data_IF_987577754766
#
_entry.id   IF_987577754766
#
_cell.length_a   1.000
_cell.length_b   1.000
_cell.length_c   1.000
_cell.angle_alpha   90.00
_cell.angle_beta   90.00
_cell.angle_gamma   90.00
#
_symmetry.space_group_name_H-M   'P 1'
#
loop_
_entity.id
_entity.type
_entity.pdbx_description
1 polymer ?
#
# COMPACT_ATOMS: atom_id res chain seq x y z
N UNK A 1 -5.48 9.33 23.92
CA UNK A 1 -5.57 8.57 23.14
C UNK A 1 -5.66 7.78 22.89
N UNK A 2 -5.56 8.02 22.77
CA UNK A 2 -5.32 7.56 22.18
C UNK A 2 -5.07 6.97 21.78
N UNK A 3 -4.96 6.37 21.37
CA UNK A 3 -4.41 5.98 20.61
C UNK A 3 -4.25 5.56 19.75
N UNK A 4 -3.78 5.52 19.36
CA UNK A 4 -4.24 5.29 18.70
C UNK A 4 -3.40 4.56 18.14
N UNK A 5 -3.19 3.82 17.79
CA UNK A 5 -3.13 2.69 17.19
C UNK A 5 -4.17 2.43 16.43
N UNK A 6 -4.18 1.34 15.43
CA UNK A 6 -5.41 1.59 14.58
C UNK A 6 -6.02 2.94 14.21
N UNK A 7 -5.59 3.96 13.67
CA UNK A 7 -5.93 4.98 13.40
C UNK A 7 -6.73 5.23 12.48
N UNK A 8 -7.67 5.58 12.45
CA UNK A 8 -9.05 5.45 11.28
C UNK A 8 -8.77 6.29 9.81
N UNK A 9 -8.47 5.15 8.74
CA UNK A 9 -8.29 6.18 7.47
C UNK A 9 -9.26 6.79 7.06
N UNK A 10 -9.31 8.24 6.73
CA UNK A 10 -9.39 9.04 6.33
C UNK A 10 -10.35 8.61 4.95
N UNK A 11 -11.24 9.49 4.20
CA UNK A 11 -10.98 9.07 2.77
C UNK A 11 -10.41 9.30 1.83
N UNK A 12 -9.40 10.67 2.21
CA UNK A 12 -7.83 11.28 2.08
C UNK A 12 -6.87 9.82 1.37
N UNK A 13 -7.12 9.34 2.93
CA UNK A 13 -6.32 8.59 2.78
C UNK A 13 -6.17 7.06 2.34
N UNK A 14 -7.14 6.99 2.36
CA UNK A 14 -8.00 5.80 1.18
C UNK A 14 -7.92 5.51 0.32
N UNK A 15 -7.90 7.03 -0.41
CA UNK A 15 -8.10 7.44 -1.49
C UNK A 15 -6.29 7.33 -2.09
N UNK A 16 -5.85 7.76 -1.34
CA UNK A 16 -4.06 7.91 -1.12
C UNK A 16 -3.59 6.88 -1.34
N UNK A 17 -3.93 5.80 -0.54
CA UNK A 17 -3.49 4.00 -0.77
C UNK A 17 -3.70 3.87 -1.64
N UNK A 18 -4.97 3.56 -2.55
CA UNK A 18 -5.26 3.12 -3.46
C UNK A 18 -4.58 3.77 -4.85
N UNK A 19 -4.34 4.89 -5.29
CA UNK A 19 -3.47 5.39 -5.97
C UNK A 19 -2.47 4.60 -6.13
N UNK A 20 -1.46 4.39 -4.51
CA UNK A 20 -0.25 4.44 -4.76
C UNK A 20 -0.50 2.66 -4.79
N UNK A 21 -1.53 1.67 -4.61
CA UNK A 21 -1.36 0.33 -4.77
C UNK A 21 -1.88 0.37 -6.46
N UNK A 22 -2.37 1.17 -7.14
CA UNK A 22 -2.24 1.40 -8.48
C UNK A 22 -1.55 1.15 -9.21
N UNK A 23 -0.18 2.05 -8.70
CA UNK A 23 1.08 2.21 -8.92
C UNK A 23 1.93 1.21 -9.50
N UNK A 24 1.53 0.32 -8.08
CA UNK A 24 2.02 -0.92 -7.47
C UNK A 24 2.20 -2.02 -8.80
N UNK A 25 0.57 -1.96 -8.73
CA UNK A 25 -0.11 -3.16 -10.14
C UNK A 25 0.34 -2.80 -11.58
N UNK A 26 0.57 -1.52 -11.65
CA UNK A 26 1.30 -0.87 -13.12
C UNK A 26 2.83 -1.28 -13.07
N UNK A 27 3.47 -1.44 -11.72
CA UNK A 27 5.02 -1.03 -11.86
C UNK A 27 5.36 -2.37 -12.66
N UNK A 28 6.88 -2.57 -13.91
CA UNK A 28 7.17 -3.69 -13.92
C UNK A 28 7.83 -4.03 -12.43
N UNK A 29 7.67 -5.98 -12.75
CA UNK A 29 8.15 -6.70 -11.50
C UNK A 29 8.88 -7.73 -12.00
N UNK A 30 9.68 -8.57 -11.09
CA UNK A 30 10.24 -9.33 -11.76
C UNK A 30 8.91 -10.76 -12.10
N UNK A 31 9.08 -11.39 -12.90
CA UNK A 31 8.40 -12.67 -13.32
C UNK A 31 8.40 -13.64 -12.34
N UNK A 32 9.46 -14.07 -12.29
CA UNK A 32 10.16 -14.99 -11.45
C UNK A 32 10.46 -15.66 -10.24
N UNK A 33 10.55 -14.12 -9.48
CA UNK A 33 10.55 -14.39 -8.00
C UNK A 33 10.18 -13.04 -7.45
N UNK A 34 9.34 -13.72 -6.36
CA UNK A 34 8.39 -12.50 -5.94
C UNK A 34 8.65 -12.06 -4.63
N UNK A 35 9.74 -11.62 -4.46
CA UNK A 35 10.53 -11.46 -3.23
C UNK A 35 10.88 -9.68 -4.16
N UNK A 36 11.93 -10.59 -5.32
CA UNK A 36 12.68 -9.30 -6.09
C UNK A 36 11.54 -8.67 -6.81
N UNK A 37 10.14 -9.11 -7.41
CA UNK A 37 9.20 -8.47 -7.76
C UNK A 37 8.02 -7.58 -6.89
N UNK A 38 8.08 -7.88 -5.78
CA UNK A 38 8.03 -6.70 -4.55
C UNK A 38 8.46 -5.69 -4.64
N UNK A 39 9.79 -6.13 -4.76
CA UNK A 39 11.21 -5.49 -3.85
C UNK A 39 11.06 -4.07 -5.50
N UNK A 40 11.39 -4.39 -6.06
CA UNK A 40 10.98 -3.94 -8.32
C UNK A 40 9.90 -2.63 -7.79
N UNK A 41 8.76 -3.80 -8.04
CA UNK A 41 7.56 -2.80 -7.43
C UNK A 41 7.43 -1.28 -6.54
N UNK A 42 8.07 -1.73 -5.33
CA UNK A 42 8.05 -0.90 -4.45
C UNK A 42 9.28 0.24 -4.49
N UNK A 43 10.37 -0.06 -5.40
CA UNK A 43 10.89 1.03 -5.71
C UNK A 43 10.76 1.63 -6.83
N UNK A 44 9.68 1.24 -7.58
CA UNK A 44 8.92 2.28 -8.75
C UNK A 44 8.42 2.96 -8.26
N UNK A 45 7.63 2.18 -7.71
CA UNK A 45 6.43 3.38 -6.66
C UNK A 45 7.15 4.15 -5.66
N UNK A 46 8.11 4.22 -5.05
CA UNK A 46 8.65 5.07 -4.48
C UNK A 46 9.27 6.21 -5.72
N UNK A 47 10.47 6.15 -6.78
CA UNK A 47 10.33 6.86 -7.69
C UNK A 47 9.06 7.71 -8.29
N UNK A 48 7.90 7.08 -8.75
CA UNK A 48 7.11 7.62 -9.29
C UNK A 48 6.55 8.84 -8.35
N UNK A 49 5.96 8.30 -7.20
CA UNK A 49 5.57 9.10 -6.33
C UNK A 49 6.45 10.16 -5.65
N UNK A 50 7.96 10.22 -5.68
CA UNK A 50 9.15 11.22 -5.31
C UNK A 50 8.72 10.74 -3.53
N UNK A 51 9.01 9.39 -3.15
CA UNK A 51 8.46 8.76 -1.81
C UNK A 51 9.68 8.13 -1.43
N UNK A 52 10.23 7.93 -0.10
CA UNK A 52 11.12 7.19 0.48
C UNK A 52 10.79 5.15 -0.32
N UNK A 53 11.72 4.81 -0.41
CA UNK A 53 11.34 3.05 0.00
C UNK A 53 10.37 2.77 0.89
N UNK A 54 10.47 2.86 2.11
CA UNK A 54 10.01 2.97 3.21
C UNK A 54 8.79 3.43 3.45
N UNK A 55 8.35 4.68 3.11
CA UNK A 55 6.94 4.80 2.90
C UNK A 55 6.39 4.58 1.58
N UNK A 56 6.57 4.18 1.00
CA UNK A 56 6.17 3.52 -0.41
C UNK A 56 5.55 2.13 0.10
N UNK A 57 6.38 1.50 0.73
CA UNK A 57 6.49 0.12 1.34
C UNK A 57 5.27 0.40 2.60
N UNK A 58 5.25 1.34 3.32
CA UNK A 58 4.06 1.37 4.27
C UNK A 58 2.49 1.50 3.52
N UNK A 59 3.07 2.48 2.88
CA UNK A 59 1.21 2.59 2.15
C UNK A 59 0.77 1.58 1.36
N UNK A 60 1.80 0.68 0.92
CA UNK A 60 1.47 -0.63 0.02
C UNK A 60 0.62 -1.78 1.26
N UNK A 61 1.47 -1.83 1.82
CA UNK A 61 1.00 -2.57 3.41
C UNK A 61 -0.50 -2.38 3.98
N UNK A 62 -0.59 -1.18 4.09
CA UNK A 62 -1.38 -0.21 5.00
C UNK A 62 -2.68 -0.65 3.65
N UNK A 63 -2.94 -0.48 2.60
CA UNK A 63 -3.75 -0.47 1.67
C UNK A 63 -3.86 -2.52 1.56
N UNK A 64 -3.52 -3.49 1.46
CA UNK A 64 -3.31 -4.44 1.55
C UNK A 64 -4.34 -4.82 3.05
N UNK A 65 -3.44 -4.79 3.99
CA UNK A 65 -4.26 -4.88 5.63
C UNK A 65 -5.68 -4.43 5.27
N UNK A 66 -6.10 -3.50 4.77
CA UNK A 66 -7.23 -2.88 4.90
C UNK A 66 -8.86 -3.51 3.69
N UNK A 67 -7.76 -3.77 2.80
CA UNK A 67 -8.49 -4.69 2.19
C UNK A 67 -8.83 -6.56 2.75
N UNK A 68 -7.65 -6.50 3.45
CA UNK A 68 -8.13 -8.01 3.80
C UNK A 68 -9.38 -7.53 4.82
N UNK A 69 -8.72 -6.74 5.86
CA UNK A 69 -9.94 -6.72 6.62
C UNK A 69 -11.69 -6.01 6.48
N UNK A 70 -11.70 -5.40 5.31
CA UNK A 70 -12.87 -5.77 4.58
C UNK A 70 -13.93 -6.62 4.05
N UNK A 71 -12.69 -7.67 3.57
CA UNK A 71 -13.13 -9.03 3.36
C UNK A 71 -13.55 -9.96 4.67
N UNK A 72 -12.84 -9.45 5.73
CA UNK A 72 -13.01 -10.54 7.15
C UNK A 72 -14.23 -9.61 7.31
N UNK A 73 -14.76 -8.50 7.14
CA UNK A 73 -15.90 -7.94 7.73
C UNK A 73 -15.50 -6.62 9.02
N UNK A 74 -14.53 -6.84 9.18
CA UNK A 74 -13.87 -5.94 10.32
C UNK A 74 -14.09 -4.96 10.54
N UNK A 75 -13.67 -4.33 8.87
CA UNK A 75 -14.03 -2.43 8.91
C UNK A 75 -14.87 -2.55 7.14
N UNK A 76 -15.86 -1.47 7.46
CA UNK A 76 -16.69 -0.93 6.08
C UNK A 76 -15.38 -0.54 4.79
N UNK A 77 -16.21 -0.90 3.82
CA UNK A 77 -14.94 -0.49 2.70
C UNK A 77 -14.75 0.98 2.55
#
# INVERSE_FOLDING_TARGET
MPERRGVQATEEIKAEWAFVYKVYLRAPGDRFDKKKDRTARIDYVAQEMKLTRKQAKRRIRNYEAWQRNIKKGIVNP
#
